data_IF_850225935295
#
_entry.id   IF_850225935295
#
_cell.length_a   1.000
_cell.length_b   1.000
_cell.length_c   1.000
_cell.angle_alpha   90.00
_cell.angle_beta   90.00
_cell.angle_gamma   90.00
#
_symmetry.space_group_name_H-M   'P 1'
#
loop_
_entity.id
_entity.type
_entity.pdbx_description
1 polymer ?
#
# COMPACT_ATOMS: atom_id res chain seq x y z
N UNK A 1 24.70 -24.79 0.98
CA UNK A 1 24.04 -25.71 1.68
C UNK A 1 24.91 -24.86 3.04
N UNK A 2 24.86 -23.44 4.14
CA UNK A 2 25.77 -23.36 4.68
C UNK A 2 24.78 -24.21 6.00
N UNK A 3 25.34 -24.57 7.26
CA UNK A 3 25.61 -25.29 7.76
C UNK A 3 24.22 -24.72 9.19
N UNK A 4 23.94 -23.42 9.54
CA UNK A 4 23.62 -22.85 9.68
C UNK A 4 21.87 -23.01 9.22
N UNK A 5 22.37 -22.61 7.55
CA UNK A 5 20.62 -22.78 6.73
C UNK A 5 20.24 -24.65 7.19
N UNK A 6 20.93 -25.41 7.26
CA UNK A 6 20.34 -26.71 7.05
C UNK A 6 19.63 -26.79 8.91
N UNK A 7 20.38 -26.56 9.75
CA UNK A 7 19.95 -25.89 11.15
C UNK A 7 18.56 -25.53 11.45
N UNK A 8 18.63 -24.02 10.83
CA UNK A 8 17.28 -23.28 10.51
C UNK A 8 16.04 -23.98 10.06
N UNK A 9 16.49 -24.93 8.92
CA UNK A 9 15.51 -25.61 8.04
C UNK A 9 15.05 -26.82 9.37
N UNK A 10 15.35 -27.15 10.02
CA UNK A 10 15.45 -28.77 10.85
C UNK A 10 14.85 -27.60 12.27
N UNK A 11 15.39 -26.89 13.00
CA UNK A 11 14.74 -25.94 13.36
C UNK A 11 12.86 -25.80 13.11
N UNK A 12 12.69 -25.64 11.88
CA UNK A 12 11.52 -24.77 11.22
C UNK A 12 10.32 -26.73 10.91
N UNK A 13 11.29 -27.51 11.07
CA UNK A 13 10.62 -28.65 10.59
C UNK A 13 10.42 -29.61 12.07
N UNK A 14 10.94 -29.20 13.34
CA UNK A 14 10.52 -29.18 14.22
C UNK A 14 9.85 -28.22 15.14
N UNK A 15 9.26 -27.44 14.13
CA UNK A 15 8.04 -26.54 15.16
C UNK A 15 8.80 -24.99 15.57
N UNK A 16 9.90 -25.24 15.77
CA UNK A 16 10.92 -24.23 16.45
C UNK A 16 10.84 -23.09 15.76
N UNK A 17 10.16 -22.26 15.53
CA UNK A 17 10.38 -21.01 14.89
C UNK A 17 10.91 -19.77 15.26
N UNK A 18 11.28 -19.67 16.62
CA UNK A 18 12.03 -18.95 17.00
C UNK A 18 13.27 -19.30 16.71
N UNK A 19 13.83 -20.94 17.29
CA UNK A 19 15.12 -20.55 16.66
C UNK A 19 15.43 -20.80 15.24
N UNK A 20 14.73 -21.39 14.07
CA UNK A 20 14.60 -21.43 12.88
C UNK A 20 14.67 -19.63 12.13
N UNK A 21 14.00 -19.02 13.07
CA UNK A 21 14.29 -17.76 12.53
C UNK A 21 15.53 -16.74 12.97
N UNK A 22 16.21 -17.56 14.29
CA UNK A 22 17.57 -16.48 14.72
C UNK A 22 18.57 -17.45 13.73
N UNK A 23 18.54 -18.39 13.38
CA UNK A 23 19.78 -19.37 12.56
C UNK A 23 19.58 -18.64 11.05
N UNK A 24 18.44 -19.09 10.47
CA UNK A 24 18.04 -18.22 9.20
C UNK A 24 18.34 -16.61 8.72
N UNK A 25 18.12 -16.13 9.73
CA UNK A 25 18.53 -14.37 9.55
C UNK A 25 20.39 -14.47 10.26
N UNK A 26 20.81 -15.21 10.48
CA UNK A 26 22.41 -15.00 10.89
C UNK A 26 22.80 -15.75 9.36
N UNK A 27 21.94 -16.77 8.52
CA UNK A 27 22.41 -17.08 7.04
C UNK A 27 23.06 -15.59 6.29
N UNK A 28 21.18 -15.11 6.63
CA UNK A 28 20.91 -14.04 6.01
C UNK A 28 21.92 -12.63 5.62
N UNK A 29 22.23 -12.65 7.51
CA UNK A 29 23.22 -11.34 7.56
C UNK A 29 24.73 -11.74 7.12
N UNK A 30 25.20 -13.06 6.92
CA UNK A 30 26.14 -13.15 5.88
C UNK A 30 26.02 -13.13 4.81
N UNK A 31 25.36 -14.14 4.21
CA UNK A 31 24.75 -13.62 2.85
C UNK A 31 23.14 -13.42 2.33
N UNK A 32 22.93 -11.89 2.36
CA UNK A 32 21.71 -11.22 2.17
C UNK A 32 20.99 -11.65 0.44
N UNK A 33 22.02 -12.60 0.16
CA UNK A 33 21.16 -12.51 -1.28
C UNK A 33 21.56 -13.84 -1.49
N UNK A 34 21.38 -15.30 -0.31
CA UNK A 34 20.56 -16.59 -0.03
C UNK A 34 18.75 -16.22 -0.31
N UNK A 35 18.57 -16.82 -1.44
CA UNK A 35 17.12 -16.84 -1.63
C UNK A 35 16.66 -17.83 -0.82
N UNK A 36 17.03 -19.09 -0.81
CA UNK A 36 16.81 -20.21 -0.24
C UNK A 36 16.69 -20.30 1.80
N UNK A 37 17.76 -18.87 2.09
CA UNK A 37 17.51 -18.61 3.58
C UNK A 37 16.28 -17.74 3.70
N UNK A 38 15.98 -16.79 3.03
CA UNK A 38 14.72 -15.46 2.66
C UNK A 38 13.50 -16.77 2.31
N UNK A 39 13.78 -17.63 1.30
CA UNK A 39 11.93 -18.31 1.61
C UNK A 39 12.25 -19.33 2.32
N UNK A 40 12.98 -20.14 3.53
CA UNK A 40 12.63 -20.76 4.19
C UNK A 40 12.57 -20.02 6.18
N UNK A 41 13.07 -18.67 6.06
CA UNK A 41 12.77 -17.37 6.71
C UNK A 41 11.44 -17.07 6.52
N UNK A 42 10.51 -16.76 5.40
CA UNK A 42 8.90 -16.87 5.58
C UNK A 42 8.14 -18.00 5.99
N UNK A 43 8.66 -18.87 6.31
CA UNK A 43 7.87 -19.88 6.62
C UNK A 43 8.29 -19.64 8.81
N UNK A 44 9.27 -19.23 9.03
CA UNK A 44 9.71 -19.12 10.35
C UNK A 44 9.01 -17.12 10.75
N UNK A 45 8.57 -16.66 9.95
CA UNK A 45 7.85 -15.71 10.86
C UNK A 45 6.38 -15.71 10.83
N UNK A 46 5.99 -14.86 11.80
CA UNK A 46 4.39 -14.85 12.46
C UNK A 46 3.96 -14.14 11.61
N UNK A 47 4.11 -12.76 11.42
CA UNK A 47 3.03 -11.77 10.90
C UNK A 47 2.71 -12.12 9.46
N UNK A 48 1.47 -12.14 8.55
CA UNK A 48 1.35 -12.03 7.08
C UNK A 48 2.38 -10.85 6.49
N UNK A 49 2.61 -9.74 7.00
CA UNK A 49 3.48 -8.83 6.43
C UNK A 49 5.25 -9.15 6.29
N UNK A 50 5.34 -10.10 7.18
CA UNK A 50 7.03 -10.17 7.29
C UNK A 50 7.07 -11.39 6.38
N UNK A 51 6.14 -12.60 6.34
CA UNK A 51 5.98 -13.40 5.54
C UNK A 51 6.33 -12.71 4.02
N UNK A 52 5.35 -11.75 3.56
CA UNK A 52 5.42 -11.27 2.49
C UNK A 52 6.81 -10.28 2.13
N UNK A 53 7.23 -9.72 3.19
CA UNK A 53 8.68 -9.23 2.86
C UNK A 53 9.76 -10.10 2.43
N UNK A 54 10.09 -11.17 3.53
CA UNK A 54 10.80 -12.34 3.03
C UNK A 54 10.57 -12.76 1.54
N UNK A 55 9.48 -12.99 0.84
CA UNK A 55 9.55 -13.65 -0.53
C UNK A 55 9.07 -12.14 -1.45
N UNK A 56 9.27 -11.48 -1.15
CA UNK A 56 9.40 -10.19 -1.63
C UNK A 56 10.71 -10.31 -1.93
N UNK A 57 11.42 -10.52 -1.09
CA UNK A 57 13.21 -10.57 -0.99
C UNK A 57 13.53 -11.68 -2.06
N UNK A 58 13.15 -13.02 -1.90
CA UNK A 58 13.15 -14.32 -2.83
C UNK A 58 12.90 -13.72 -3.81
N UNK A 59 12.13 -13.14 -4.36
CA UNK A 59 11.49 -12.50 -6.22
C UNK A 59 12.54 -11.59 -6.43
N UNK A 60 13.19 -10.86 -5.68
CA UNK A 60 13.80 -9.76 -5.89
C UNK A 60 15.76 -10.17 -6.42
N UNK A 61 15.58 -11.33 -5.60
CA UNK A 61 16.83 -12.30 -5.66
C UNK A 61 16.78 -12.89 -7.16
N UNK A 62 15.61 -14.09 -7.16
CA UNK A 62 15.44 -14.86 -8.36
C UNK A 62 13.96 -14.94 -8.63
N UNK A 63 13.63 -13.83 -9.84
CA UNK A 63 12.29 -13.69 -9.86
C UNK A 63 11.44 -14.95 -10.40
N UNK A 64 11.95 -15.88 -10.81
CA UNK A 64 11.82 -17.26 -11.25
C UNK A 64 11.43 -18.32 -10.31
N UNK A 65 11.62 -17.53 -8.70
CA UNK A 65 11.18 -18.29 -7.47
C UNK A 65 9.57 -18.98 -7.69
N UNK A 66 9.35 -20.11 -8.70
CA UNK A 66 7.50 -20.25 -8.01
C UNK A 66 7.09 -20.23 -6.90
N UNK A 67 7.79 -20.86 -5.38
CA UNK A 67 7.46 -21.26 -4.43
C UNK A 67 7.12 -19.35 -3.84
N UNK A 68 7.96 -19.21 -4.10
CA UNK A 68 7.46 -17.29 -3.63
C UNK A 68 6.56 -16.80 -4.46
N UNK A 69 6.25 -16.62 -5.59
CA UNK A 69 5.49 -16.40 -6.28
C UNK A 69 4.03 -16.91 -5.57
N UNK A 70 3.85 -18.14 -5.40
CA UNK A 70 2.80 -18.73 -4.99
C UNK A 70 2.31 -18.34 -3.59
N UNK A 71 3.22 -17.91 -2.54
CA UNK A 71 3.02 -17.57 -1.31
C UNK A 71 2.92 -16.31 -1.65
N UNK A 72 3.11 -15.34 -2.46
CA UNK A 72 3.04 -14.02 -2.15
C UNK A 72 1.21 -14.12 -2.83
N UNK A 73 0.68 -14.96 -3.65
CA UNK A 73 -0.21 -14.95 -4.37
C UNK A 73 -1.40 -15.13 -3.13
N UNK A 74 -0.98 -16.17 -2.32
CA UNK A 74 -1.97 -16.88 -1.43
C UNK A 74 -2.06 -15.82 0.02
N UNK A 75 -0.88 -15.60 0.28
CA UNK A 75 -0.64 -13.53 0.94
C UNK A 75 -1.95 -12.56 1.34
N UNK A 76 -1.84 -12.14 -0.48
CA UNK A 76 -2.37 -10.95 -1.18
C UNK A 76 -3.81 -11.68 -1.16
N UNK A 77 -4.26 -12.66 -1.13
CA UNK A 77 -5.89 -13.22 -0.84
C UNK A 77 -6.17 -13.16 0.30
N UNK A 78 -5.45 -14.13 0.98
CA UNK A 78 -5.63 -13.82 2.42
C UNK A 78 -5.71 -11.95 3.03
N UNK A 79 -4.62 -11.47 3.06
CA UNK A 79 -5.02 -10.01 3.17
C UNK A 79 -6.02 -9.19 2.76
N UNK A 80 -6.38 -9.65 1.23
CA UNK A 80 -7.74 -9.02 0.70
C UNK A 80 -9.39 -9.91 1.34
N UNK A 81 -9.08 -11.28 1.60
CA UNK A 81 -10.11 -11.68 2.95
C UNK A 81 -10.45 -11.29 3.92
N UNK A 82 -9.66 -10.81 4.55
CA UNK A 82 -9.34 -10.01 5.97
C UNK A 82 -9.95 -8.72 5.69
N UNK A 83 -9.63 -8.04 4.70
CA UNK A 83 -10.33 -7.19 4.45
C UNK A 83 -11.75 -6.78 4.26
N UNK A 84 -12.32 -7.40 3.57
CA UNK A 84 -13.72 -7.98 3.05
C UNK A 84 -14.31 -8.06 4.46
N UNK A 85 -13.98 -8.72 5.17
CA UNK A 85 -14.66 -9.09 6.78
C UNK A 85 -14.74 -8.39 7.36
N UNK A 86 -15.50 -7.16 7.21
CA UNK A 86 -16.01 -6.15 8.03
C UNK A 86 -18.21 -7.23 8.06
N UNK A 87 -18.23 -7.73 8.55
CA UNK A 87 -19.35 -8.21 8.78
C UNK A 87 -20.77 -6.98 9.36
N UNK A 88 -20.39 -6.47 8.51
CA UNK A 88 -22.52 -5.67 8.69
C UNK A 88 -23.09 -7.26 8.58
N UNK A 89 -24.30 -7.44 9.74
CA UNK A 89 -25.31 -7.84 9.88
C UNK A 89 -26.34 -6.91 9.79
N UNK A 90 -27.46 -7.42 8.80
CA UNK A 90 -28.50 -6.91 8.31
C UNK A 90 -27.91 -6.14 6.90
N UNK A 91 -28.23 -7.03 5.70
CA UNK A 91 -29.76 -7.38 5.22
C UNK A 91 -29.85 -8.41 4.50
N UNK A 92 -31.12 -9.54 5.14
CA UNK A 92 -31.25 -10.65 4.35
C UNK A 92 -31.30 -10.55 3.31
N UNK A 93 -31.08 -11.73 1.97
CA UNK A 93 -31.63 -12.05 1.14
C UNK A 93 -31.95 -11.64 -0.08
N UNK A 94 -32.09 -11.18 -1.24
CA UNK A 94 -32.93 -11.49 -2.44
C UNK A 94 -32.26 -12.41 -3.36
N UNK A 95 -32.70 -13.30 -3.87
CA UNK A 95 -32.24 -14.01 -5.05
C UNK A 95 -32.03 -13.05 -6.44
N UNK A 96 -31.16 -13.49 -8.13
CA UNK A 96 -30.78 -12.68 -8.61
C UNK A 96 -32.00 -12.91 -9.82
N UNK A 97 -31.98 -11.26 -10.82
CA UNK A 97 -32.33 -11.31 -11.97
C UNK A 97 -31.38 -10.79 -12.79
N UNK A 98 -31.00 -11.41 -14.07
CA UNK A 98 -30.14 -11.18 -14.83
C UNK A 98 -29.34 -9.55 -14.89
N UNK A 99 -27.86 -9.54 -15.64
CA UNK A 99 -27.12 -8.87 -15.79
C UNK A 99 -28.07 -7.39 -16.54
N UNK A 100 -27.91 -6.29 -15.75
CA UNK A 100 -27.66 -5.43 -16.41
C UNK A 100 -26.63 -4.36 -16.03
N UNK A 101 -26.43 -3.45 -16.97
CA UNK A 101 -24.63 -2.58 -16.96
C UNK A 101 -23.94 -1.71 -15.49
N UNK A 102 -23.52 -1.77 -15.07
CA UNK A 102 -23.32 -0.79 -13.84
C UNK A 102 -22.88 0.34 -14.27
N UNK A 103 -23.74 1.18 -14.16
CA UNK A 103 -23.63 2.73 -14.57
C UNK A 103 -23.13 3.18 -12.93
N UNK A 104 -21.52 4.01 -13.16
CA UNK A 104 -21.19 4.67 -11.55
C UNK A 104 -22.06 5.83 -10.80
N UNK A 105 -22.87 5.21 -9.97
CA UNK A 105 -23.55 6.17 -9.04
C UNK A 105 -22.30 6.87 -8.69
N UNK A 106 -22.91 8.57 -8.85
CA UNK A 106 -22.25 9.16 -8.40
C UNK A 106 -22.97 9.58 -7.13
N UNK A 107 -22.39 8.72 -6.05
CA UNK A 107 -22.98 9.04 -4.75
C UNK A 107 -21.51 9.57 -4.22
N UNK A 108 -21.10 10.95 -3.74
CA UNK A 108 -20.93 11.71 -2.79
C UNK A 108 -20.55 11.17 -1.43
N UNK A 109 -19.04 10.94 -1.91
CA UNK A 109 -17.80 11.28 -0.88
C UNK A 109 -17.95 12.73 -0.50
N UNK A 110 -18.22 12.62 0.76
CA UNK A 110 -17.27 14.10 1.14
C UNK A 110 -16.01 13.81 1.35
N UNK A 111 -15.32 14.74 0.62
CA UNK A 111 -14.07 14.45 1.29
C UNK A 111 -13.63 15.48 1.85
N UNK A 112 -14.52 16.24 2.81
CA UNK A 112 -14.14 16.92 3.79
C UNK A 112 -13.60 16.63 4.98
N UNK A 113 -13.73 14.77 4.81
CA UNK A 113 -13.74 13.84 6.08
C UNK A 113 -12.32 13.49 6.12
N UNK A 114 -11.81 13.38 5.26
CA UNK A 114 -10.42 12.50 5.30
C UNK A 114 -8.54 13.30 5.39
N UNK A 115 -8.97 14.47 5.87
CA UNK A 115 -7.79 14.81 6.70
C UNK A 115 -8.25 14.71 7.80
N UNK A 116 -8.99 14.37 8.54
CA UNK A 116 -9.09 14.14 10.29
C UNK A 116 -8.72 12.97 10.75
N UNK A 117 -8.02 11.81 9.78
CA UNK A 117 -7.68 10.53 10.15
C UNK A 117 -6.18 10.06 9.66
N UNK A 118 -5.67 11.04 8.67
CA UNK A 118 -4.27 10.50 8.99
C UNK A 118 -3.31 10.69 9.88
N UNK A 119 -2.41 9.77 9.88
CA UNK A 119 -1.34 10.12 11.57
C UNK A 119 -0.66 11.43 11.11
N UNK A 120 -0.25 11.81 12.18
CA UNK A 120 0.27 13.59 12.49
C UNK A 120 1.36 13.38 11.82
N UNK A 121 2.36 12.49 11.56
CA UNK A 121 3.66 12.71 10.49
C UNK A 121 3.30 12.95 9.23
N UNK A 122 2.08 12.48 8.27
CA UNK A 122 1.39 12.46 7.45
C UNK A 122 0.78 13.70 7.11
N UNK A 123 -0.12 14.15 8.32
CA UNK A 123 -0.98 15.62 7.88
C UNK A 123 0.54 16.84 7.82
N UNK A 124 1.51 16.59 8.80
CA UNK A 124 2.71 17.79 8.20
C UNK A 124 3.50 17.60 7.24
N UNK A 125 3.61 16.11 6.57
CA UNK A 125 4.13 16.52 4.97
C UNK A 125 3.13 16.42 4.21
N UNK A 126 2.07 16.37 4.02
CA UNK A 126 0.91 16.93 3.63
C UNK A 126 0.21 18.61 3.52
N UNK A 127 0.51 19.35 4.97
CA UNK A 127 0.43 20.30 5.00
C UNK A 127 1.68 20.95 4.27
N UNK A 128 3.00 20.49 4.24
CA UNK A 128 4.43 21.26 3.83
C UNK A 128 4.04 21.12 1.94
N UNK A 129 3.60 20.29 2.02
CA UNK A 129 3.37 19.99 0.43
C UNK A 129 2.15 21.30 -0.15
N UNK A 130 1.11 21.52 0.35
CA UNK A 130 0.08 21.91 0.37
C UNK A 130 0.39 23.44 0.17
N UNK A 131 1.30 23.36 1.24
CA UNK A 131 1.92 25.22 1.23
C UNK A 131 2.69 25.45 0.03
N UNK A 132 3.99 24.58 -0.31
CA UNK A 132 4.75 24.62 -1.84
C UNK A 132 3.05 24.73 -3.02
N UNK A 133 2.65 23.60 -2.92
CA UNK A 133 2.11 23.81 -4.45
C UNK A 133 1.10 25.21 -4.14
N UNK A 134 0.79 25.79 -2.88
CA UNK A 134 0.01 27.45 -2.91
C UNK A 134 0.87 28.47 -3.30
N UNK A 135 2.04 27.51 -2.54
CA UNK A 135 3.23 29.43 -3.08
C UNK A 135 3.81 28.97 -4.63
N UNK A 136 3.94 27.89 -5.17
CA UNK A 136 4.15 27.68 -6.76
C UNK A 136 2.62 28.54 -7.65
N UNK A 137 1.48 28.70 -6.72
CA UNK A 137 0.10 29.15 -7.33
C UNK A 137 -0.07 30.53 -7.17
N UNK A 138 0.83 30.94 -6.65
CA UNK A 138 0.74 32.68 -6.48
C UNK A 138 1.66 33.12 -7.47
N UNK A 139 2.91 32.41 -7.54
CA UNK A 139 3.69 32.47 -9.12
C UNK A 139 3.37 31.91 -10.01
N UNK A 140 2.65 31.13 -10.36
CA UNK A 140 2.55 30.75 -12.01
C UNK A 140 0.92 31.47 -12.59
N UNK A 141 1.98 32.21 -13.73
CA UNK A 141 0.63 33.31 -14.62
C UNK A 141 -0.32 32.30 -14.90
N UNK A 142 -0.65 30.85 -15.00
CA UNK A 142 -2.03 30.12 -15.54
C UNK A 142 -2.66 28.67 -15.09
N UNK A 143 -3.70 29.10 -14.67
CA UNK A 143 -4.55 27.71 -14.45
C UNK A 143 -4.00 26.08 -15.02
N UNK A 144 -3.95 26.39 -16.47
CA UNK A 144 -3.48 25.01 -17.04
C UNK A 144 -2.82 24.90 -16.73
N UNK A 145 -1.47 25.73 -17.00
CA UNK A 145 -0.33 24.98 -16.53
C UNK A 145 0.20 24.77 -15.27
N UNK A 146 -0.13 25.00 -15.03
CA UNK A 146 -0.42 24.29 -12.96
C UNK A 146 -1.12 22.96 -12.62
N UNK A 147 -2.15 22.71 -13.62
CA UNK A 147 -2.87 21.29 -13.40
C UNK A 147 -1.56 20.61 -14.54
N UNK A 148 -1.19 21.07 -15.73
CA UNK A 148 -0.55 20.13 -16.90
C UNK A 148 1.18 19.71 -15.60
N UNK A 149 1.45 20.43 -14.83
CA UNK A 149 3.27 20.67 -14.23
C UNK A 149 2.39 19.42 -12.96
N UNK A 150 1.45 19.56 -12.52
CA UNK A 150 0.83 18.85 -11.27
C UNK A 150 0.49 17.32 -12.20
N UNK A 151 0.34 17.35 -12.97
CA UNK A 151 -0.35 16.08 -14.22
C UNK A 151 0.83 15.00 -14.32
N UNK A 152 1.90 16.16 -14.65
CA UNK A 152 3.10 15.85 -15.13
C UNK A 152 4.21 15.07 -13.94
N UNK A 153 3.97 15.37 -12.72
CA UNK A 153 4.43 14.65 -11.51
C UNK A 153 3.70 13.51 -11.56
N UNK A 154 2.45 13.04 -11.86
CA UNK A 154 2.13 11.80 -11.40
C UNK A 154 0.59 12.07 -10.52
N UNK A 155 0.10 13.37 -10.62
CA UNK A 155 -0.85 13.63 -9.76
C UNK A 155 -2.46 13.47 -10.78
N UNK A 156 -3.83 13.03 -10.50
CA UNK A 156 -4.64 12.63 -11.10
C UNK A 156 -5.18 14.13 -11.44
N UNK A 157 -5.28 14.23 -12.73
CA UNK A 157 -5.74 15.50 -13.65
C UNK A 157 -6.89 16.22 -12.62
N UNK A 158 -8.43 15.20 -12.51
CA UNK A 158 -9.56 15.87 -11.48
C UNK A 158 -8.83 15.83 -10.35
N UNK A 159 -8.11 15.48 -9.86
CA UNK A 159 -7.84 16.26 -8.04
C UNK A 159 -7.35 17.22 -8.78
N UNK A 160 -6.13 17.49 -9.01
CA UNK A 160 -5.35 19.10 -9.65
C UNK A 160 -6.57 19.93 -9.88
N UNK A 161 -7.54 19.42 -10.98
CA UNK A 161 -8.17 20.55 -11.13
C UNK A 161 -9.33 20.79 -10.20
N UNK A 162 -10.00 19.99 -9.16
CA UNK A 162 -10.38 20.54 -8.33
C UNK A 162 -10.06 21.28 -6.99
N UNK A 163 -8.32 20.83 -6.71
CA UNK A 163 -8.06 21.49 -5.83
C UNK A 163 -7.43 23.28 -6.56
N UNK A 164 -7.45 23.23 -8.23
CA UNK A 164 -6.91 24.76 -8.39
C UNK A 164 -8.26 25.43 -8.49
N UNK A 165 -9.61 24.98 -8.55
CA UNK A 165 -10.67 25.35 -8.40
C UNK A 165 -11.04 25.66 -6.55
N UNK A 166 -10.70 25.37 -6.15
CA UNK A 166 -11.27 25.35 -4.97
C UNK A 166 -10.41 26.56 -4.17
N UNK A 167 -8.97 26.66 -4.46
CA UNK A 167 -8.32 27.97 -3.87
C UNK A 167 -8.39 29.08 -4.71
N UNK A 168 -8.87 28.79 -6.12
CA UNK A 168 -9.61 29.82 -6.70
C UNK A 168 -10.69 30.57 -5.77
N UNK A 169 -11.43 29.85 -5.55
CA UNK A 169 -12.73 30.04 -4.79
C UNK A 169 -12.61 30.49 -3.18
N UNK A 170 -11.42 30.07 -2.78
CA UNK A 170 -10.80 30.44 -1.06
C UNK A 170 -10.46 32.11 -1.43
N UNK A 171 -9.27 32.01 -2.47
CA UNK A 171 -8.68 33.39 -2.52
C UNK A 171 -9.70 34.69 -3.40
N UNK A 172 -10.73 34.26 -3.85
CA UNK A 172 -11.94 34.82 -4.45
C UNK A 172 -13.09 35.59 -3.01
N UNK A 173 -12.83 34.54 -2.07
CA UNK A 173 -13.51 35.05 -0.60
C UNK A 173 -12.63 35.86 -0.35
N UNK A 174 -11.42 35.73 -0.17
CA UNK A 174 -10.80 36.77 1.06
C UNK A 174 -10.30 37.92 0.43
N UNK A 175 -10.91 38.47 -1.01
CA UNK A 175 -10.94 39.61 -1.58
C UNK A 175 -12.16 40.42 -1.72
N UNK A 176 -13.17 39.77 -1.23
CA UNK A 176 -14.44 39.93 -0.86
C UNK A 176 -14.94 40.96 0.75
N UNK A 177 -14.25 39.93 1.64
CA UNK A 177 -14.18 41.16 2.84
C UNK A 177 -13.61 41.82 3.17
#
# INVERSE_FOLDING_TARGET
MSDLLRQGIAALEAGDRVQARRLLGRVIQANPQDEQAWLWLSGAVESDQERLMCLTKVLEINPANEAAKRGVIALREKQARKKSATPFPWIAEVPPPAQEPVQPVSEMLDHSRTLDQLPPEQRKALESFSRLVARELINSKSRKEIVERLVKRGFPRKAVEQLVDKVARVTKRARRA
#
